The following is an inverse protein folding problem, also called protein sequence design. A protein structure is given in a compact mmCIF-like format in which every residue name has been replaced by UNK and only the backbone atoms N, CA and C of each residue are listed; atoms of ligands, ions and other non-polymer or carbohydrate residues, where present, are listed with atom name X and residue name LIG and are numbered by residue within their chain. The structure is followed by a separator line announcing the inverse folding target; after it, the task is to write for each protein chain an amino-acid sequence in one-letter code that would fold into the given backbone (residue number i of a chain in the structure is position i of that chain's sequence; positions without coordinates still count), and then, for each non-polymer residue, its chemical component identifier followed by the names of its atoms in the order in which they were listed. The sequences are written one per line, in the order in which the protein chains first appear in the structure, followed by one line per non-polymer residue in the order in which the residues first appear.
data_IF_581997984417
#
_entry.id   IF_581997984417
#
_cell.length_a   1.000
_cell.length_b   1.000
_cell.length_c   1.000
_cell.angle_alpha   90.00
_cell.angle_beta   90.00
_cell.angle_gamma   90.00
#
_symmetry.space_group_name_H-M   'P 1'
#
loop_
_entity.id
_entity.type
_entity.pdbx_description
1 polymer ?
#
# COMPACT_ATOMS: atom_id res chain seq x y z
N UNK A 1 -17.56 -4.60 32.40
CA UNK A 1 -16.67 -3.65 32.10
C UNK A 1 -16.99 -2.60 31.69
N UNK A 2 -16.40 -1.78 31.81
CA UNK A 2 -16.30 0.13 31.26
C UNK A 2 -16.01 -0.21 29.42
N UNK A 3 -16.17 0.79 28.63
CA UNK A 3 -15.81 1.01 27.32
C UNK A 3 -14.46 1.50 27.26
N UNK A 4 -13.10 1.73 27.99
CA UNK A 4 -12.18 1.92 27.88
C UNK A 4 -11.55 0.76 28.54
N UNK A 5 -12.05 -0.07 28.86
CA UNK A 5 -11.53 -1.50 28.98
C UNK A 5 -11.09 -2.27 27.92
N UNK A 6 -12.78 -2.13 27.61
CA UNK A 6 -12.84 -3.11 26.13
C UNK A 6 -11.97 -2.83 24.91
N UNK A 7 -11.90 -1.29 24.77
CA UNK A 7 -10.83 -0.68 24.00
C UNK A 7 -9.56 -1.29 24.15
N UNK A 8 -9.46 -1.51 25.62
CA UNK A 8 -7.66 -1.73 25.97
C UNK A 8 -7.47 -3.18 25.63
N UNK A 9 -8.60 -3.91 25.93
CA UNK A 9 -8.76 -5.45 25.69
C UNK A 9 -8.22 -5.57 24.12
N UNK A 10 -9.50 -5.12 22.84
CA UNK A 10 -9.33 -5.16 21.77
C UNK A 10 -8.26 -4.70 21.09
N UNK A 11 -7.31 -3.34 22.13
CA UNK A 11 -5.81 -2.92 21.18
C UNK A 11 -4.69 -4.45 21.78
N UNK A 12 -4.74 -4.61 22.95
CA UNK A 12 -3.91 -5.43 23.14
C UNK A 12 -4.06 -6.95 22.61
N UNK A 13 -5.46 -7.38 22.03
CA UNK A 13 -5.41 -8.65 20.68
C UNK A 13 -4.95 -8.35 19.66
N UNK A 14 -5.47 -7.15 19.05
CA UNK A 14 -4.91 -6.80 17.95
C UNK A 14 -3.34 -6.69 17.51
N UNK A 15 -2.67 -6.36 19.21
CA UNK A 15 -1.14 -5.90 19.12
C UNK A 15 -0.69 -7.75 19.11
N UNK A 16 -1.42 -8.72 19.78
CA UNK A 16 -1.01 -9.88 20.10
C UNK A 16 -1.14 -10.64 18.17
N UNK A 17 -1.91 -10.53 17.91
CA UNK A 17 -2.01 -10.63 16.35
C UNK A 17 -1.24 -10.49 15.51
N UNK A 18 -0.53 -9.06 15.39
CA UNK A 18 0.56 -8.40 14.97
C UNK A 18 1.66 -9.15 15.30
N UNK A 19 2.28 -9.34 16.60
CA UNK A 19 3.35 -10.13 17.07
C UNK A 19 3.54 -11.84 16.46
N UNK A 20 2.36 -12.54 17.01
CA UNK A 20 2.09 -13.67 17.33
C UNK A 20 2.11 -14.63 15.80
N UNK A 21 0.79 -13.96 15.40
CA UNK A 21 0.48 -14.61 14.06
C UNK A 21 1.28 -13.36 12.88
N UNK A 22 1.01 -12.47 12.90
CA UNK A 22 2.06 -11.66 11.56
C UNK A 22 3.48 -11.58 11.53
N UNK A 23 4.08 -11.71 12.88
CA UNK A 23 5.58 -10.98 12.72
C UNK A 23 5.60 -10.06 12.46
N UNK A 24 4.65 -8.92 12.40
CA UNK A 24 5.22 -7.41 11.58
C UNK A 24 5.76 -6.87 13.22
N UNK A 25 6.91 -5.56 12.17
CA UNK A 25 7.47 -4.75 13.05
C UNK A 25 6.48 -3.50 13.05
N UNK A 26 6.50 -3.21 14.09
CA UNK A 26 5.75 -1.67 14.37
C UNK A 26 5.20 -0.91 13.27
N UNK A 27 5.84 -0.42 12.78
CA UNK A 27 6.78 0.55 12.02
C UNK A 27 5.59 0.07 10.57
N UNK A 28 5.61 -1.37 10.10
CA UNK A 28 5.23 -1.88 8.90
C UNK A 28 3.46 -1.91 9.27
N UNK A 29 3.11 -2.27 10.80
CA UNK A 29 1.95 -2.62 11.29
C UNK A 29 1.27 -0.93 11.18
N UNK A 30 1.59 0.02 11.89
CA UNK A 30 1.32 1.19 11.39
C UNK A 30 1.01 1.54 10.37
N UNK A 31 2.01 1.22 9.25
CA UNK A 31 2.11 1.80 7.83
C UNK A 31 0.45 0.90 6.88
N UNK A 32 0.51 -0.21 7.93
CA UNK A 32 -0.85 -1.38 7.25
C UNK A 32 -1.94 -0.47 7.58
N UNK A 33 -1.89 -0.59 9.03
CA UNK A 33 -3.53 0.01 9.40
C UNK A 33 -3.74 1.51 8.93
N UNK A 34 -2.83 2.19 8.44
CA UNK A 34 -3.10 3.65 7.75
C UNK A 34 -3.29 3.00 6.31
N UNK A 35 -3.09 2.38 5.54
CA UNK A 35 -3.80 2.19 3.91
C UNK A 35 -4.45 1.40 4.35
N UNK A 36 -5.41 0.74 5.39
CA UNK A 36 -6.39 0.23 5.55
C UNK A 36 -7.91 1.45 5.87
N UNK A 37 -7.02 2.96 6.24
CA UNK A 37 -7.97 3.74 6.26
C UNK A 37 -8.29 3.61 7.83
N UNK A 38 -7.69 2.87 8.76
CA UNK A 38 -7.70 3.02 10.51
C UNK A 38 -7.12 3.91 11.48
N UNK A 39 -6.10 4.99 10.13
CA UNK A 39 -5.37 5.68 10.75
C UNK A 39 -3.96 5.35 11.45
N UNK A 40 -3.01 6.22 11.74
CA UNK A 40 -2.00 5.98 12.19
C UNK A 40 -1.67 5.39 13.85
N UNK A 41 -2.71 5.18 14.28
CA UNK A 41 -2.70 4.28 15.90
C UNK A 41 -3.93 3.80 16.04
N UNK A 42 -3.52 2.31 17.15
CA UNK A 42 -4.79 2.02 17.34
C UNK A 42 -5.53 2.81 18.92
N UNK A 43 -5.07 3.77 19.69
CA UNK A 43 -5.30 4.60 20.63
C UNK A 43 -6.25 5.60 20.06
N UNK A 44 -6.30 6.12 18.81
CA UNK A 44 -7.28 6.78 18.14
C UNK A 44 -8.80 6.22 17.70
N UNK A 45 -8.87 4.67 17.28
CA UNK A 45 -10.10 3.75 16.94
C UNK A 45 -10.80 4.01 18.17
N UNK A 46 -12.28 3.88 18.07
CA UNK A 46 -13.08 3.86 19.00
C UNK A 46 -13.71 2.05 18.80
N UNK A 47 -14.25 1.61 19.52
CA UNK A 47 -14.65 0.66 20.16
C UNK A 47 -15.13 -0.41 18.53
N UNK A 48 -15.50 0.04 17.89
CA UNK A 48 -16.63 -0.77 16.60
C UNK A 48 -15.42 -1.02 15.56
N UNK A 49 -14.15 0.38 15.52
CA UNK A 49 -13.12 0.23 14.06
C UNK A 49 -11.91 -0.59 14.50
N UNK A 50 -11.70 -0.76 16.32
CA UNK A 50 -11.04 -1.85 16.55
C UNK A 50 -11.12 -3.13 16.16
N UNK A 51 -12.86 -3.15 16.75
CA UNK A 51 -13.62 -4.79 16.46
C UNK A 51 -13.17 -5.21 14.71
N UNK A 52 -13.63 -4.00 13.94
CA UNK A 52 -13.23 -4.37 12.07
C UNK A 52 -12.15 -4.91 12.27
N UNK A 53 -11.00 -4.06 12.59
CA UNK A 53 -9.84 -4.23 12.28
C UNK A 53 -9.80 -5.81 12.70
N UNK A 54 -9.80 -6.09 13.96
CA UNK A 54 -9.69 -7.03 14.19
C UNK A 54 -10.22 -8.08 13.71
N UNK A 55 -11.45 -8.00 13.19
CA UNK A 55 -12.17 -9.47 12.12
C UNK A 55 -11.19 -9.50 11.12
N UNK A 56 -10.90 -8.42 10.16
CA UNK A 56 -10.52 -8.47 8.84
C UNK A 56 -8.70 -9.12 9.35
N UNK A 57 -8.22 -9.05 10.73
CA UNK A 57 -6.81 -9.67 10.73
C UNK A 57 -6.82 -10.87 11.12
N UNK A 58 -7.84 -11.39 11.72
CA UNK A 58 -8.78 -12.61 11.84
C UNK A 58 -8.52 -13.64 10.63
N UNK A 59 -9.34 -13.12 9.63
CA UNK A 59 -9.78 -13.44 8.68
C UNK A 59 -7.92 -13.43 7.25
N UNK A 60 -7.69 -12.61 7.56
CA UNK A 60 -6.38 -12.87 7.36
C UNK A 60 -5.20 -13.88 7.39
N UNK A 61 -5.51 -14.90 6.09
CA UNK A 61 -4.49 -15.78 5.95
C UNK A 61 -3.21 -15.88 6.04
N UNK A 62 -2.57 -15.90 6.90
CA UNK A 62 -0.97 -15.66 6.69
C UNK A 62 -0.58 -17.05 6.11
N UNK A 63 -0.79 -16.70 4.62
CA UNK A 63 -0.08 -17.86 3.97
C UNK A 63 1.60 -17.96 4.32
N UNK A 64 2.13 -18.75 4.81
CA UNK A 64 3.40 -19.06 5.35
C UNK A 64 4.51 -19.43 4.28
N UNK A 65 5.12 -18.09 4.80
CA UNK A 65 6.08 -17.78 3.65
C UNK A 65 6.75 -19.13 3.00
N UNK A 66 6.38 -19.01 1.04
CA UNK A 66 7.10 -20.03 0.32
C UNK A 66 8.50 -19.55 -0.26
N UNK A 67 9.39 -19.98 0.38
CA UNK A 67 10.67 -19.90 -0.16
C UNK A 67 10.79 -19.97 -1.82
N UNK A 68 8.89 -20.02 -2.53
CA UNK A 68 9.36 -20.24 -3.93
C UNK A 68 7.97 -19.65 -4.65
N UNK A 69 7.63 -18.50 -3.91
CA UNK A 69 7.24 -17.86 -5.24
C UNK A 69 8.16 -16.67 -5.83
N UNK A 70 8.67 -17.66 -7.04
CA UNK A 70 9.67 -17.11 -8.14
C UNK A 70 7.75 -16.30 -9.16
N UNK A 71 8.06 -15.11 -9.44
CA UNK A 71 7.36 -14.42 -10.61
C UNK A 71 7.26 -15.51 -11.55
N UNK A 72 6.22 -15.19 -12.15
CA UNK A 72 5.96 -15.94 -13.81
C UNK A 72 6.60 -14.47 -14.54
N UNK A 73 7.17 -15.05 -16.05
CA UNK A 73 7.45 -14.00 -17.06
C UNK A 73 6.77 -12.52 -16.72
N UNK A 74 5.13 -12.96 -16.35
CA UNK A 74 4.74 -11.46 -16.53
C UNK A 74 4.42 -11.05 -15.15
N UNK A 75 4.44 -11.53 -14.09
CA UNK A 75 5.08 -11.11 -12.72
C UNK A 75 6.88 -10.58 -12.65
N UNK A 76 7.25 -11.11 -13.54
CA UNK A 76 8.42 -10.16 -13.61
C UNK A 76 8.54 -8.90 -14.47
N UNK A 77 8.00 -8.74 -15.12
CA UNK A 77 7.13 -7.51 -15.88
C UNK A 77 6.43 -6.60 -15.07
N UNK A 78 5.56 -7.20 -14.41
CA UNK A 78 4.79 -6.33 -13.37
C UNK A 78 5.76 -6.05 -12.10
N UNK A 79 7.02 -6.53 -12.03
CA UNK A 79 7.86 -6.49 -10.64
C UNK A 79 8.74 -4.79 -11.33
N UNK A 80 9.19 -4.61 -12.51
CA UNK A 80 9.69 -4.36 -12.94
C UNK A 80 9.32 -2.83 -12.96
N UNK A 81 8.13 -3.07 -13.48
CA UNK A 81 7.04 -1.68 -13.81
C UNK A 81 6.59 -1.32 -12.15
N UNK A 82 6.60 -2.32 -10.96
CA UNK A 82 6.14 -1.91 -9.69
C UNK A 82 7.42 -0.47 -9.30
N UNK A 83 8.63 -1.22 -9.82
CA UNK A 83 10.07 -0.69 -9.25
C UNK A 83 9.90 0.81 -10.15
N UNK A 84 9.90 0.60 -11.36
CA UNK A 84 9.86 2.07 -11.96
C UNK A 84 8.64 2.84 -12.07
N UNK A 85 7.45 2.65 -11.13
CA UNK A 85 6.80 3.46 -10.50
C UNK A 85 7.10 4.01 -9.15
N UNK A 86 8.06 3.27 -8.69
CA UNK A 86 8.37 3.81 -7.24
C UNK A 86 7.51 3.46 -6.27
N UNK A 87 6.75 2.41 -6.39
CA UNK A 87 6.32 1.11 -5.70
C UNK A 87 6.87 -0.03 -5.01
N UNK A 88 6.90 -0.02 -3.73
CA UNK A 88 7.32 -1.19 -2.56
C UNK A 88 6.31 -2.20 -2.78
N UNK A 89 6.84 -3.08 -3.01
CA UNK A 89 5.85 -4.33 -2.59
C UNK A 89 5.01 -4.24 -1.37
N UNK A 90 5.23 -3.74 -0.53
CA UNK A 90 3.86 -3.92 0.64
C UNK A 90 2.88 -2.98 -0.46
N UNK A 91 3.14 -1.84 -0.56
CA UNK A 91 2.30 -0.96 -1.27
C UNK A 91 1.12 -2.07 -2.80
N UNK A 92 2.15 -2.84 -3.84
CA UNK A 92 1.80 -3.51 -4.78
C UNK A 92 0.73 -4.42 -4.13
N UNK A 93 0.92 -5.08 -2.75
CA UNK A 93 0.27 -6.37 -2.12
C UNK A 93 -1.02 -5.62 -1.30
N UNK A 94 -0.74 -4.40 -1.02
CA UNK A 94 -2.18 -3.54 -0.16
C UNK A 94 -2.94 -3.53 -1.10
N UNK A 95 -2.51 -2.71 -2.76
CA UNK A 95 -3.37 -2.34 -3.63
C UNK A 95 -4.13 -4.36 -3.89
N UNK A 96 -3.40 -5.20 -4.11
CA UNK A 96 -3.99 -6.42 -4.82
C UNK A 96 -5.11 -6.94 -3.88
N UNK A 97 -4.66 -6.90 -2.18
CA UNK A 97 -5.52 -7.09 -1.04
C UNK A 97 -6.67 -6.26 -1.52
N UNK A 98 -6.75 -5.05 -1.32
CA UNK A 98 -7.91 -3.90 -1.81
C UNK A 98 -9.12 -4.28 -2.49
N UNK A 99 -8.44 -4.23 -4.07
CA UNK A 99 -9.05 -4.57 -5.11
C UNK A 99 -9.70 -6.29 -5.77
N UNK A 100 -8.21 -6.83 -5.46
CA UNK A 100 -8.98 -8.45 -5.56
C UNK A 100 -8.85 -9.25 -4.59
N UNK A 101 -8.66 -8.90 -3.33
CA UNK A 101 -8.39 -9.67 -1.93
C UNK A 101 -7.63 -10.41 -2.34
N UNK A 102 -6.83 -10.75 -3.00
CA UNK A 102 -5.07 -11.80 -3.09
C UNK A 102 -4.16 -10.74 -2.67
N UNK A 103 -3.48 -12.14 -2.11
CA UNK A 103 -2.18 -11.30 -1.28
C UNK A 103 -0.89 -11.39 -2.35
N UNK A 104 -1.25 -12.36 -3.10
CA UNK A 104 0.09 -12.33 -4.25
C UNK A 104 -0.26 -12.58 -5.80
N UNK A 105 0.82 -11.78 -6.31
CA UNK A 105 0.26 -11.90 -7.96
C UNK A 105 0.23 -13.31 -8.67
N UNK A 106 0.43 -14.44 -8.11
CA UNK A 106 0.06 -15.78 -8.74
C UNK A 106 -0.84 -16.05 -8.28
N UNK A 107 -1.80 -15.54 -7.54
CA UNK A 107 -3.14 -15.75 -7.24
C UNK A 107 -4.37 -15.22 -7.98
N UNK A 108 -3.52 -13.94 -8.59
CA UNK A 108 -4.58 -13.19 -9.34
C UNK A 108 -4.93 -13.84 -10.71
N UNK A 109 -6.48 -13.54 -11.50
CA UNK A 109 -6.61 -14.54 -12.63
C UNK A 109 -5.61 -13.57 -14.16
N UNK A 110 -6.32 -14.13 -15.18
CA UNK A 110 -6.05 -13.17 -16.34
C UNK A 110 -5.93 -11.87 -16.65
N UNK A 111 -7.35 -11.21 -16.01
CA UNK A 111 -7.77 -10.40 -16.19
C UNK A 111 -7.43 -9.23 -14.93
N UNK A 112 -7.12 -9.54 -13.82
CA UNK A 112 -6.79 -9.16 -12.69
C UNK A 112 -5.36 -8.73 -12.78
N UNK A 113 -4.51 -9.37 -13.62
CA UNK A 113 -3.23 -8.97 -13.85
C UNK A 113 -2.91 -8.06 -15.02
N UNK A 114 -3.90 -7.74 -15.76
CA UNK A 114 -3.49 -6.80 -16.87
C UNK A 114 -4.44 -5.94 -16.35
N UNK A 115 -5.04 -5.82 -15.52
CA UNK A 115 -5.82 -4.51 -14.69
C UNK A 115 -4.67 -3.87 -13.29
N UNK A 116 -4.01 -4.58 -13.08
CA UNK A 116 -2.21 -4.30 -12.44
C UNK A 116 -1.41 -3.53 -13.36
N UNK A 117 -1.28 -4.38 -14.21
CA UNK A 117 -0.42 -3.99 -14.57
C UNK A 117 -0.45 -2.16 -15.95
N UNK A 118 -1.80 -2.44 -16.25
CA UNK A 118 -2.27 -1.13 -16.66
C UNK A 118 -2.19 0.29 -16.13
N UNK A 119 -2.69 -0.31 -14.58
CA UNK A 119 -2.36 0.77 -13.19
C UNK A 119 -0.99 1.30 -12.87
N UNK A 120 -0.28 0.49 -12.99
CA UNK A 120 1.72 0.68 -12.68
C UNK A 120 1.31 1.79 -13.92
N UNK A 121 1.29 0.54 -15.44
CA UNK A 121 1.76 1.55 -16.76
C UNK A 121 1.16 3.00 -16.91
N UNK A 122 0.05 3.02 -15.90
CA UNK A 122 -0.88 5.05 -16.05
C UNK A 122 -0.05 5.38 -14.96
N UNK A 123 0.02 5.09 -13.90
CA UNK A 123 1.02 5.68 -13.01
C UNK A 123 2.50 6.46 -13.24
N UNK A 124 3.06 5.33 -14.06
CA UNK A 124 4.73 5.62 -14.65
C UNK A 124 4.35 6.87 -15.68
N UNK A 125 3.32 7.05 -16.56
CA UNK A 125 2.93 7.87 -17.50
C UNK A 125 2.54 9.13 -16.82
N UNK A 126 1.87 9.44 -16.11
CA UNK A 126 1.40 10.12 -14.65
C UNK A 126 2.28 11.18 -14.29
N UNK A 127 3.50 10.15 -13.79
CA UNK A 127 4.41 10.37 -13.08
C UNK A 127 5.50 11.36 -14.29
N UNK A 128 5.81 11.04 -15.15
CA UNK A 128 6.45 11.20 -16.05
C UNK A 128 6.20 12.61 -16.60
N UNK A 129 4.50 12.88 -16.97
CA UNK A 129 3.92 13.84 -17.28
C UNK A 129 4.01 15.11 -16.22
N UNK A 130 4.19 14.76 -14.78
CA UNK A 130 4.53 15.95 -13.81
C UNK A 130 5.76 16.15 -13.68
N UNK A 131 6.71 15.19 -13.74
CA UNK A 131 8.45 15.88 -14.03
C UNK A 131 8.18 16.90 -15.03
N UNK A 132 7.87 16.55 -16.55
CA UNK A 132 8.22 17.68 -17.78
C UNK A 132 7.03 18.61 -17.30
N UNK A 133 6.23 18.42 -16.49
CA UNK A 133 5.70 19.89 -16.58
C UNK A 133 6.41 20.55 -15.12
N UNK A 134 6.81 20.03 -14.54
CA UNK A 134 7.80 21.15 -13.33
C UNK A 134 9.07 21.17 -13.87
N UNK A 135 10.25 20.67 -14.93
CA UNK A 135 10.88 21.53 -15.55
C UNK A 135 10.28 22.71 -16.31
N UNK A 136 9.64 22.80 -16.96
CA UNK A 136 9.07 23.66 -17.86
C UNK A 136 8.85 24.84 -17.34
N UNK A 137 8.62 24.90 -15.65
CA UNK A 137 8.12 26.15 -14.94
C UNK A 137 9.21 26.91 -14.15
N UNK A 138 10.19 25.81 -14.55
CA UNK A 138 11.55 26.20 -14.01
C UNK A 138 12.16 27.18 -14.88
N UNK A 139 11.98 27.24 -16.56
CA UNK A 139 12.43 27.92 -17.46
C UNK A 139 12.06 29.04 -18.00
N UNK A 140 10.51 29.38 -17.62
CA UNK A 140 9.82 30.09 -18.18
C UNK A 140 9.80 31.55 -17.28
N UNK A 141 10.99 31.67 -16.21
CA UNK A 141 11.35 33.23 -15.96
C UNK A 141 12.47 33.85 -16.46
N UNK A 142 12.42 34.02 -17.98
CA UNK A 142 13.32 34.43 -18.91
C UNK A 142 12.77 36.02 -18.83
N UNK A 143 13.25 37.01 -17.90
CA UNK A 143 12.92 38.19 -17.35
C UNK A 143 13.98 38.83 -18.83
N UNK A 144 13.45 39.39 -20.19
CA UNK A 144 13.85 39.89 -21.29
C UNK A 144 14.32 41.19 -21.13
N UNK A 145 15.02 41.73 -20.97
CA UNK A 145 14.83 43.17 -20.64
C UNK A 145 15.22 43.77 -21.36
N UNK A 146 14.36 44.37 -22.41
CA UNK A 146 14.85 44.95 -23.70
C UNK A 146 15.94 46.23 -23.43
N UNK A 147 16.95 46.46 -24.38
CA UNK A 147 18.03 47.55 -24.24
C UNK A 147 16.91 49.13 -24.69
N UNK A 148 16.53 49.49 -24.20
CA UNK A 148 16.21 50.99 -24.92
C UNK A 148 17.19 52.37 -24.49
N UNK A 149 17.54 52.84 -25.37
CA UNK A 149 18.25 54.43 -25.27
C UNK A 149 19.25 54.51 -25.05
#
# INVERSE_FOLDING_TARGET
MDQEQRERKLRQEIHGLRVKKFHWPLDAFRFIIKGLGYGESLRALPEERLTELKALLLKYRRHGRPQVFTFDRQGMYMFYLMKTAAWTESQLRAFMLKHFSKSHWNLLDRKERRAVIAMLQNYIKQNEKKAKYTDNKETSNGHTQDPQG
#
